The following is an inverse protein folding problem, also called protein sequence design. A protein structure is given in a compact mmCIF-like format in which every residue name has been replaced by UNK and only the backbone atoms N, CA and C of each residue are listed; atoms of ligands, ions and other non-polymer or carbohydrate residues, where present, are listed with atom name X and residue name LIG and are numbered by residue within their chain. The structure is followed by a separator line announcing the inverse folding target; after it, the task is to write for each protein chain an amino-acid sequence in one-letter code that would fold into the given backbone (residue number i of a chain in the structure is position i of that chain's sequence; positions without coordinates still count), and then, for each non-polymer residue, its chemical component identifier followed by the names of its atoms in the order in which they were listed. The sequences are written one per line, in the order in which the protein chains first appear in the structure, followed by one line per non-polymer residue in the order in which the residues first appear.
data_IF_135372582059
#
_entry.id   IF_135372582059
#
_cell.length_a   1.000
_cell.length_b   1.000
_cell.length_c   1.000
_cell.angle_alpha   90.00
_cell.angle_beta   90.00
_cell.angle_gamma   90.00
#
_symmetry.space_group_name_H-M   'P 1'
#
loop_
_entity.id
_entity.type
_entity.pdbx_description
1 polymer ?
#
# COMPACT_ATOMS: atom_id res chain seq x y z
N UNK A 1 19.58 9.16 13.01
CA UNK A 1 18.32 10.26 11.60
C UNK A 1 17.28 10.60 13.01
N UNK A 2 16.86 11.63 12.85
CA UNK A 2 15.92 12.19 13.92
C UNK A 2 14.74 11.52 13.17
N UNK A 3 13.29 11.72 13.56
CA UNK A 3 12.23 11.60 12.90
C UNK A 3 11.25 11.53 13.99
N UNK A 4 9.94 10.77 13.46
CA UNK A 4 8.73 10.58 14.34
C UNK A 4 7.96 8.77 13.87
N UNK A 5 7.41 8.25 14.81
CA UNK A 5 6.71 6.83 14.39
C UNK A 5 5.41 7.18 14.90
N UNK A 6 4.65 7.30 14.04
CA UNK A 6 3.07 7.69 14.06
C UNK A 6 2.10 6.36 14.41
N UNK A 7 1.38 6.59 14.75
CA UNK A 7 -0.12 5.29 14.93
C UNK A 7 -1.06 6.34 14.61
N UNK A 8 -1.75 5.47 13.51
CA UNK A 8 -3.13 5.64 12.91
C UNK A 8 -4.22 4.52 13.09
N UNK A 9 -5.10 4.16 14.12
CA UNK A 9 -6.17 3.54 13.57
C UNK A 9 -7.49 4.30 13.40
N UNK A 10 -7.72 3.22 12.15
CA UNK A 10 -9.35 4.37 11.22
C UNK A 10 -10.18 3.71 12.17
N UNK A 11 -11.43 4.63 11.85
CA UNK A 11 -13.11 4.77 12.16
C UNK A 11 -13.54 3.33 12.04
N UNK A 12 -14.41 2.71 13.14
CA UNK A 12 -14.48 1.71 13.60
C UNK A 12 -13.33 0.04 14.04
N UNK A 13 -12.09 0.85 14.31
CA UNK A 13 -10.78 0.33 14.92
C UNK A 13 -10.57 -1.51 14.36
N UNK A 14 -11.11 -1.57 13.06
CA UNK A 14 -10.97 -2.45 12.09
C UNK A 14 -9.07 -2.50 11.29
N UNK A 15 -8.68 -1.22 11.35
CA UNK A 15 -7.57 -1.25 10.55
C UNK A 15 -6.60 -0.73 11.22
N UNK A 16 -5.04 -0.55 11.28
CA UNK A 16 -4.77 -0.24 12.71
C UNK A 16 -3.16 0.18 11.32
N UNK A 17 -1.93 1.61 11.56
CA UNK A 17 -1.04 1.62 10.76
C UNK A 17 -0.10 2.37 11.70
N UNK A 18 1.10 1.66 11.51
CA UNK A 18 2.36 2.23 12.14
C UNK A 18 3.15 2.35 10.80
N UNK A 19 4.07 3.99 11.09
CA UNK A 19 4.66 4.45 9.78
C UNK A 19 5.91 5.24 10.54
N UNK A 20 6.90 5.10 10.19
CA UNK A 20 8.62 5.99 10.69
C UNK A 20 8.51 6.48 9.00
N UNK A 21 8.83 7.60 9.79
CA UNK A 21 9.29 9.04 8.73
C UNK A 21 10.33 9.58 9.59
N UNK A 22 11.88 9.63 8.45
CA UNK A 22 13.28 10.05 9.45
C UNK A 22 13.32 11.76 8.52
N UNK A 23 13.74 12.53 9.58
CA UNK A 23 14.20 14.17 9.40
C UNK A 23 16.15 13.52 9.86
N UNK A 24 16.55 14.35 9.36
CA UNK A 24 17.97 14.96 10.06
C UNK A 24 18.32 15.77 11.66
N UNK A 25 17.34 16.15 11.35
CA UNK A 25 17.12 17.33 12.77
C UNK A 25 16.17 16.80 13.92
N UNK A 26 16.37 16.86 15.08
CA UNK A 26 15.00 17.20 16.47
C UNK A 26 14.20 18.50 16.10
N UNK A 27 14.85 19.27 15.74
CA UNK A 27 14.12 20.83 15.38
C UNK A 27 13.11 20.23 14.22
N UNK A 28 13.42 19.65 13.33
CA UNK A 28 12.13 18.93 11.94
C UNK A 28 11.63 18.19 12.51
N UNK A 29 11.84 17.04 13.31
CA UNK A 29 11.05 16.18 14.01
C UNK A 29 10.08 17.07 14.76
N UNK A 30 9.61 17.94 15.80
CA UNK A 30 9.27 18.74 16.37
C UNK A 30 8.43 19.90 15.50
N UNK A 31 8.38 19.99 14.33
CA UNK A 31 7.67 21.31 13.55
C UNK A 31 6.51 20.63 13.16
N UNK A 32 5.12 21.32 12.88
CA UNK A 32 3.91 20.86 12.65
C UNK A 32 3.60 20.30 11.39
N UNK A 33 4.17 21.03 10.36
CA UNK A 33 4.43 20.56 9.50
C UNK A 33 5.02 18.84 8.61
N UNK A 34 5.85 18.96 9.57
CA UNK A 34 6.25 17.54 9.52
C UNK A 34 5.38 16.66 10.07
N UNK A 35 4.75 17.23 11.08
CA UNK A 35 3.80 16.41 12.29
C UNK A 35 2.56 15.88 11.55
N UNK A 36 2.19 17.00 10.93
CA UNK A 36 1.29 16.83 10.02
C UNK A 36 1.35 15.47 8.57
N UNK A 37 2.40 15.91 7.51
CA UNK A 37 2.73 14.87 6.65
C UNK A 37 3.05 13.32 7.23
N UNK A 38 3.84 13.11 8.46
CA UNK A 38 3.55 12.04 9.28
C UNK A 38 2.01 11.47 9.42
N UNK A 39 1.25 11.98 10.15
CA UNK A 39 -0.30 12.08 10.32
C UNK A 39 -1.02 11.50 8.71
N UNK A 40 -0.46 12.05 7.57
CA UNK A 40 -1.33 12.25 6.75
C UNK A 40 -0.81 11.09 5.89
N UNK A 41 0.97 10.48 5.91
CA UNK A 41 1.05 9.33 5.60
C UNK A 41 0.28 7.82 5.79
N UNK A 42 -0.02 8.14 7.37
CA UNK A 42 -0.58 7.24 8.26
C UNK A 42 -1.79 6.89 7.76
N UNK A 43 -2.65 7.81 7.33
CA UNK A 43 -4.26 8.08 6.45
C UNK A 43 -3.70 6.88 5.41
N UNK A 44 -3.28 7.73 4.46
CA UNK A 44 -3.03 7.04 3.14
C UNK A 44 -2.93 5.98 3.14
N UNK A 45 -2.14 4.72 4.03
CA UNK A 45 -1.58 3.54 3.87
C UNK A 45 -2.71 3.20 4.35
N UNK A 46 -3.44 3.44 5.19
CA UNK A 46 -4.67 3.60 5.40
C UNK A 46 -5.85 3.37 4.73
N UNK A 47 -5.58 3.83 3.86
CA UNK A 47 -6.96 3.69 2.97
C UNK A 47 -6.63 3.38 1.56
N UNK A 48 -5.33 2.64 1.42
CA UNK A 48 -4.60 2.59 0.13
C UNK A 48 -4.87 0.63 0.52
N UNK A 49 -5.24 -0.16 0.15
CA UNK A 49 -4.85 -1.55 0.77
C UNK A 49 -4.43 -2.17 0.13
N UNK A 50 -4.03 -1.59 -1.43
CA UNK A 50 -3.01 -2.33 -2.13
C UNK A 50 -1.26 -2.48 -1.76
N UNK A 51 -0.83 -1.12 -1.40
CA UNK A 51 0.33 -0.81 -1.08
C UNK A 51 0.80 -1.59 0.30
N UNK A 52 2.31 -2.02 -0.41
CA UNK A 52 3.01 -2.73 0.28
C UNK A 52 4.26 -2.64 0.69
N UNK A 53 4.84 -1.85 -0.37
CA UNK A 53 6.24 -1.17 -0.80
C UNK A 53 6.50 0.32 -0.75
N UNK A 54 6.67 0.62 -0.45
CA UNK A 54 7.36 2.33 -0.30
C UNK A 54 7.25 2.99 -2.06
N UNK A 55 8.23 2.02 -2.56
CA UNK A 55 8.43 2.87 -4.03
C UNK A 55 9.02 1.66 -4.85
N UNK A 56 8.60 1.83 -6.16
CA UNK A 56 9.07 0.59 -6.94
C UNK A 56 10.38 -0.37 -7.11
N UNK A 57 11.69 0.68 -6.72
CA UNK A 57 12.74 0.04 -6.34
C UNK A 57 12.67 -0.99 -5.40
N UNK A 58 11.40 -0.17 -4.19
CA UNK A 58 11.92 -1.61 -3.24
C UNK A 58 10.90 -2.76 -3.21
N UNK A 59 10.83 -3.11 -4.40
CA UNK A 59 9.83 -4.39 -4.99
C UNK A 59 10.89 -5.53 -5.08
N UNK A 60 10.85 -6.56 -4.48
CA UNK A 60 11.75 -7.67 -4.64
C UNK A 60 11.85 -8.55 -6.25
N UNK A 61 12.83 -8.42 -6.60
CA UNK A 61 13.43 -8.81 -7.90
C UNK A 61 12.99 -10.16 -8.36
N UNK A 62 12.33 -10.91 -7.44
CA UNK A 62 11.96 -12.37 -7.74
C UNK A 62 10.99 -12.05 -7.92
N UNK A 63 9.89 -11.04 -6.85
CA UNK A 63 8.22 -10.82 -7.11
C UNK A 63 7.87 -10.40 -8.45
N UNK A 64 8.76 -9.34 -9.30
CA UNK A 64 8.81 -8.62 -10.43
C UNK A 64 8.88 -9.62 -11.60
N UNK A 65 9.92 -10.60 -11.47
CA UNK A 65 9.76 -11.63 -12.56
C UNK A 65 9.12 -12.30 -12.71
N UNK A 66 8.46 -13.21 -11.52
CA UNK A 66 7.25 -13.97 -11.21
C UNK A 66 5.82 -13.12 -11.99
N UNK A 67 5.70 -11.65 -11.33
CA UNK A 67 4.65 -11.19 -12.00
C UNK A 67 4.58 -11.02 -13.91
N UNK A 68 6.19 -11.01 -13.78
CA UNK A 68 6.30 -10.37 -15.40
C UNK A 68 5.78 -11.88 -15.87
N UNK A 69 5.80 -12.92 -15.91
CA UNK A 69 6.19 -14.51 -16.21
C UNK A 69 4.48 -14.55 -16.13
N UNK A 70 3.84 -14.13 -15.28
CA UNK A 70 2.03 -14.27 -15.32
C UNK A 70 1.79 -13.49 -16.11
N UNK A 71 1.73 -11.95 -16.63
CA UNK A 71 1.69 -11.40 -17.48
C UNK A 71 1.83 -12.03 -18.73
N UNK A 72 2.90 -12.61 -19.13
CA UNK A 72 3.14 -13.00 -19.89
C UNK A 72 2.07 -14.30 -21.09
N UNK A 73 2.03 -14.92 -19.39
CA UNK A 73 1.60 -16.36 -19.67
C UNK A 73 -0.11 -16.12 -20.12
N UNK A 74 -0.43 -15.31 -19.88
CA UNK A 74 -2.44 -14.67 -20.23
C UNK A 74 -2.51 -15.25 -21.65
N UNK A 75 -3.75 -15.91 -21.69
CA UNK A 75 -4.60 -16.38 -23.05
C UNK A 75 -4.62 -14.80 -23.72
N UNK A 76 -4.99 -14.03 -23.59
CA UNK A 76 -5.26 -12.86 -24.28
C UNK A 76 -3.88 -11.78 -24.83
N UNK A 77 -2.92 -12.12 -24.82
CA UNK A 77 -1.73 -12.09 -25.26
C UNK A 77 -1.51 -12.96 -26.03
N UNK A 78 -2.18 -14.23 -26.30
CA UNK A 78 -1.59 -15.77 -27.21
C UNK A 78 -1.70 -14.52 -28.78
N UNK A 79 -2.93 -14.07 -29.46
CA UNK A 79 -2.96 -13.98 -30.74
C UNK A 79 -2.16 -12.50 -30.68
N UNK A 80 -1.84 -11.50 -30.28
CA UNK A 80 -0.95 -10.52 -30.26
C UNK A 80 0.60 -10.91 -30.75
N UNK A 81 1.33 -10.26 -31.56
CA UNK A 81 2.85 -10.11 -32.12
C UNK A 81 3.68 -9.43 -30.49
N UNK A 82 4.70 -11.01 -30.66
CA UNK A 82 6.02 -10.51 -29.41
C UNK A 82 6.07 -9.47 -29.29
N UNK A 83 6.27 -8.39 -30.25
CA UNK A 83 6.79 -6.92 -29.90
C UNK A 83 5.75 -6.31 -28.96
N UNK A 84 4.19 -6.65 -29.60
CA UNK A 84 3.17 -5.88 -28.86
C UNK A 84 2.85 -6.55 -27.56
N UNK A 85 3.25 -7.66 -27.41
CA UNK A 85 2.83 -8.79 -25.89
C UNK A 85 4.15 -7.73 -25.10
N UNK A 86 5.56 -7.75 -25.30
CA UNK A 86 6.02 -7.13 -24.34
C UNK A 86 5.95 -5.84 -23.88
N UNK A 87 4.99 -4.70 -24.80
CA UNK A 87 5.13 -3.65 -24.32
C UNK A 87 3.81 -3.55 -23.55
N UNK A 88 2.93 -4.20 -23.75
CA UNK A 88 1.80 -4.60 -22.97
C UNK A 88 2.04 -5.07 -21.78
N UNK A 89 2.81 -5.88 -21.57
CA UNK A 89 3.14 -6.53 -20.34
C UNK A 89 3.68 -5.65 -19.70
N UNK A 90 4.68 -4.83 -19.96
CA UNK A 90 5.37 -4.12 -19.39
C UNK A 90 4.36 -2.63 -19.06
N UNK A 91 3.27 -2.22 -19.78
CA UNK A 91 3.04 -1.21 -19.25
C UNK A 91 1.83 -1.85 -17.98
N UNK A 92 1.18 -3.03 -18.12
CA UNK A 92 0.58 -3.80 -17.17
C UNK A 92 1.25 -4.13 -15.90
N UNK A 93 2.58 -4.59 -15.53
CA UNK A 93 3.46 -4.37 -14.88
C UNK A 93 3.82 -3.21 -14.33
N UNK A 94 3.88 -2.01 -14.42
CA UNK A 94 3.86 -0.65 -14.46
C UNK A 94 2.94 -0.02 -13.75
N UNK A 95 2.07 -0.58 -14.32
CA UNK A 95 0.26 -0.20 -13.30
C UNK A 95 0.41 -0.80 -12.57
N UNK A 96 0.30 -1.91 -12.27
CA UNK A 96 0.44 -2.66 -10.64
C UNK A 96 1.35 -2.24 -10.00
N UNK A 97 2.70 -2.33 -9.92
CA UNK A 97 3.78 -1.97 -9.40
C UNK A 97 3.22 -0.62 -8.68
N UNK A 98 3.04 0.37 -9.56
CA UNK A 98 2.25 1.73 -8.85
C UNK A 98 1.33 1.40 -7.98
N UNK A 99 0.04 0.68 -8.40
CA UNK A 99 -0.67 0.55 -7.33
C UNK A 99 -0.11 -0.56 -6.02
N UNK A 100 1.00 -1.24 -6.03
CA UNK A 100 1.23 -1.48 -4.72
C UNK A 100 2.41 -0.74 -3.87
N UNK A 101 2.58 0.51 -4.71
CA UNK A 101 3.81 1.67 -3.95
C UNK A 101 3.34 2.43 -3.40
N UNK A 102 3.27 3.02 -2.36
CA UNK A 102 2.74 4.31 -1.64
C UNK A 102 2.93 5.48 -2.20
N UNK A 103 4.58 5.58 -2.88
CA UNK A 103 4.75 6.66 -3.46
C UNK A 103 4.21 7.45 -4.47
N UNK A 104 3.86 6.61 -5.43
CA UNK A 104 2.75 6.65 -6.36
C UNK A 104 1.61 6.92 -6.46
N UNK A 105 1.24 6.42 -5.07
CA UNK A 105 -0.54 6.99 -5.21
C UNK A 105 -0.59 8.57 -5.10
N UNK A 106 -2.04 8.27 -5.64
CA UNK A 106 -2.35 9.88 -5.28
C UNK A 106 -2.95 10.20 -4.35
N UNK A 107 -2.46 11.33 -3.45
CA UNK A 107 -2.81 12.05 -2.22
C UNK A 107 -4.14 11.66 -1.98
N UNK A 108 -4.72 11.09 -0.76
CA UNK A 108 -6.59 10.93 -0.65
C UNK A 108 -6.34 12.74 -0.54
N UNK A 109 -6.46 13.38 0.13
CA UNK A 109 -6.36 15.12 -0.01
C UNK A 109 -6.75 15.84 -0.85
N UNK A 110 -5.45 15.40 -1.81
CA UNK A 110 -5.62 16.13 -3.38
C UNK A 110 -4.73 15.07 -4.17
N UNK A 111 -5.96 14.54 -4.84
CA UNK A 111 -5.77 13.67 -6.42
C UNK A 111 -5.27 14.55 -7.01
N UNK A 112 -4.46 15.67 -7.13
CA UNK A 112 -3.80 16.38 -8.16
C UNK A 112 -2.62 15.79 -8.32
N UNK A 113 -1.60 15.67 -7.06
CA UNK A 113 -0.45 15.04 -6.40
C UNK A 113 -0.48 13.76 -6.17
N UNK A 114 0.87 13.18 -5.96
CA UNK A 114 1.31 11.92 -5.22
C UNK A 114 1.72 12.13 -4.36
N UNK A 115 1.96 10.87 -3.35
CA UNK A 115 2.53 10.81 -2.28
C UNK A 115 3.85 11.37 -2.34
N UNK A 116 4.35 10.64 -3.25
CA UNK A 116 6.08 11.68 -3.43
C UNK A 116 6.27 13.20 -3.28
N UNK A 117 5.39 13.41 -4.10
CA UNK A 117 4.64 14.95 -4.51
C UNK A 117 4.46 16.10 -3.05
N UNK A 118 3.69 15.55 -2.40
CA UNK A 118 3.80 15.64 -0.50
C UNK A 118 5.21 15.94 0.17
N UNK A 119 5.58 15.00 -0.21
CA UNK A 119 6.89 14.57 0.94
C UNK A 119 7.78 15.17 0.38
N UNK A 120 7.99 15.47 -0.89
CA UNK A 120 8.97 16.49 -1.57
C UNK A 120 8.69 18.20 -1.26
N UNK A 121 7.46 18.19 -1.56
CA UNK A 121 7.19 19.96 -1.33
C UNK A 121 7.28 20.25 0.26
N UNK A 122 7.12 19.08 1.11
CA UNK A 122 7.09 19.55 2.38
C UNK A 122 8.90 19.68 3.10
N UNK A 123 9.71 18.46 2.06
CA UNK A 123 11.16 18.53 2.50
C UNK A 123 11.13 20.11 2.24
N UNK A 124 10.90 20.12 0.75
CA UNK A 124 11.26 21.60 0.64
C UNK A 124 11.38 22.81 0.99
N UNK A 125 9.91 22.83 2.26
CA UNK A 125 9.21 23.76 2.52
C UNK A 125 10.42 23.53 4.10
N UNK A 126 10.72 22.23 4.75
CA UNK A 126 11.20 22.36 5.74
C UNK A 126 13.28 22.70 6.17
N UNK A 127 13.54 22.51 4.44
CA UNK A 127 15.03 22.78 4.21
C UNK A 127 16.09 22.01 4.51
N UNK A 128 15.17 20.32 4.62
CA UNK A 128 15.86 19.34 5.17
C UNK A 128 15.44 17.64 4.23
N UNK A 129 15.80 17.20 4.07
CA UNK A 129 15.59 15.54 3.78
C UNK A 129 14.38 15.45 4.61
N UNK A 130 13.04 14.70 3.93
CA UNK A 130 12.10 13.77 4.91
C UNK A 130 12.40 12.98 3.84
N UNK A 131 12.12 11.76 4.49
CA UNK A 131 12.07 9.82 3.81
C UNK A 131 11.19 9.28 4.70
N UNK A 132 10.27 8.69 4.22
CA UNK A 132 9.58 7.24 4.50
C UNK A 132 9.95 5.95 4.61
N UNK A 133 10.63 5.61 6.05
CA UNK A 133 11.66 4.69 6.19
C UNK A 133 10.43 3.11 5.96
N UNK A 134 9.87 2.89 6.56
CA UNK A 134 8.81 1.55 6.33
C UNK A 134 7.77 2.09 7.15
N UNK A 135 6.71 0.96 7.09
CA UNK A 135 5.28 1.00 7.73
C UNK A 135 4.74 -0.43 7.96
N UNK A 136 3.65 -0.19 8.59
CA UNK A 136 3.21 -1.53 8.58
C UNK A 136 1.27 -1.09 8.89
N UNK A 137 0.66 -1.98 7.85
CA UNK A 137 -1.12 -2.45 8.13
C UNK A 137 -1.53 -3.02 8.51
N UNK A 138 -2.09 -3.16 9.32
CA UNK A 138 -2.94 -4.44 10.06
C UNK A 138 -4.60 -4.42 9.66
N UNK A 139 -4.91 -5.24 9.25
CA UNK A 139 -6.39 -5.06 9.27
C UNK A 139 -7.18 -6.55 9.86
N UNK A 140 -7.98 -5.94 10.72
CA UNK A 140 -8.75 -7.06 11.47
C UNK A 140 -9.63 -8.38 10.91
N UNK A 141 -9.15 -9.14 11.25
CA UNK A 141 -9.28 -10.69 10.51
C UNK A 141 -8.85 -10.98 9.44
N UNK A 142 -7.58 -10.48 8.75
CA UNK A 142 -6.63 -10.84 7.68
C UNK A 142 -6.26 -12.16 7.56
N UNK A 143 -6.55 -12.82 6.75
CA UNK A 143 -5.51 -14.20 6.93
C UNK A 143 -6.38 -15.00 7.86
N UNK A 144 -7.46 -15.32 8.03
CA UNK A 144 -8.19 -15.21 8.97
C UNK A 144 -9.70 -16.55 7.75
N UNK A 145 -9.18 -17.55 7.96
CA UNK A 145 -10.34 -18.12 6.88
C UNK A 145 -11.97 -18.31 8.10
N UNK A 146 -12.43 -17.50 7.54
CA UNK A 146 -14.13 -17.53 8.08
C UNK A 146 -14.87 -18.74 7.97
N UNK A 147 -15.10 -19.74 8.37
CA UNK A 147 -15.85 -20.88 8.32
C UNK A 147 -17.08 -20.56 8.20
N UNK A 148 -17.32 -20.58 6.69
CA UNK A 148 -18.95 -20.67 6.25
C UNK A 148 -19.36 -21.67 7.02
N UNK A 149 -20.18 -21.47 8.30
CA UNK A 149 -21.18 -22.21 9.10
C UNK A 149 -22.26 -22.30 8.57
N UNK A 150 -22.70 -23.33 7.92
CA UNK A 150 -23.72 -23.61 6.61
C UNK A 150 -25.14 -23.52 7.44
N UNK A 151 -25.77 -22.57 8.62
CA UNK A 151 -27.11 -22.89 9.22
C UNK A 151 -27.99 -23.67 8.72
N UNK A 152 -28.30 -23.88 7.14
CA UNK A 152 -28.88 -24.98 6.59
C UNK A 152 -28.99 -26.24 6.92
N UNK A 153 -27.48 -26.89 7.11
CA UNK A 153 -27.12 -27.83 7.53
C UNK A 153 -27.16 -28.01 8.87
N UNK A 154 -27.18 -27.23 9.46
CA UNK A 154 -26.80 -27.22 11.28
C UNK A 154 -28.27 -27.48 11.48
N UNK A 155 -29.42 -26.76 11.18
CA UNK A 155 -30.71 -26.78 11.44
C UNK A 155 -31.58 -28.21 10.73
N UNK A 156 -30.64 -28.54 10.04
CA UNK A 156 -31.58 -30.07 8.96
C UNK A 156 -31.34 -31.18 9.73
N UNK A 157 -29.23 -31.33 10.70
CA UNK A 157 -28.97 -31.91 11.63
C UNK A 157 -29.69 -32.38 12.28
N UNK A 158 -30.11 -30.96 13.04
CA UNK A 158 -31.04 -31.31 14.59
C UNK A 158 -32.73 -31.91 14.17
N UNK A 159 -32.88 -31.46 13.31
CA UNK A 159 -34.33 -32.06 12.53
C UNK A 159 -34.12 -33.28 12.10
N UNK A 160 -33.53 -34.09 12.03
CA UNK A 160 -33.09 -35.15 11.54
C UNK A 160 -32.89 -36.45 13.20
N UNK A 161 -32.58 -35.73 13.96
CA UNK A 161 -32.15 -36.44 14.88
C UNK A 161 -33.80 -36.69 16.53
N UNK A 162 -34.97 -36.05 15.62
CA UNK A 162 -36.19 -36.61 16.32
C UNK A 162 -37.10 -37.11 15.56
#
# INVERSE_FOLDING_TARGET
SEGLVESYIHTGSRIGVLVEVNCQTDFVARNEAFKDLVKNIAMQIAACPQVEYISVDEIPAEFVESEKSIEMGREDLSKRPENMREKIVQGRIEKRFKELTLMDQPYIKDQNITVAELVKETSAQLGEKVQVRRFTRFVLGEGIEKKEDNFAEEVAAQMAKE
#
